data_IF_748363755226
#
_entry.id   IF_748363755226
#
_cell.length_a   1.000
_cell.length_b   1.000
_cell.length_c   1.000
_cell.angle_alpha   90.00
_cell.angle_beta   90.00
_cell.angle_gamma   90.00
#
_symmetry.space_group_name_H-M   'P 1'
#
loop_
_entity.id
_entity.type
_entity.pdbx_description
1 polymer ?
#
# COMPACT_ATOMS: atom_id res chain seq x y z
N UNK A 1 4.72 75.51 4.43
CA UNK A 1 5.25 73.88 5.00
C UNK A 1 4.11 72.67 5.03
N UNK A 2 3.84 72.48 3.80
CA UNK A 2 2.62 71.26 3.38
C UNK A 2 3.22 70.35 2.45
N UNK A 3 3.97 69.61 3.14
CA UNK A 3 4.67 68.39 2.25
C UNK A 3 5.42 67.37 3.11
N UNK A 4 5.16 67.60 3.97
CA UNK A 4 5.66 66.19 5.09
C UNK A 4 4.63 65.51 5.44
N UNK A 5 3.62 65.17 4.63
CA UNK A 5 2.85 64.26 4.50
C UNK A 5 2.52 63.01 3.64
N UNK A 6 3.49 63.46 2.85
CA UNK A 6 3.28 62.54 1.49
C UNK A 6 4.07 61.00 1.86
N UNK A 7 5.17 61.13 2.79
CA UNK A 7 6.29 60.04 2.63
C UNK A 7 6.16 59.02 3.78
N UNK A 8 4.76 59.48 4.40
CA UNK A 8 4.80 58.26 5.55
C UNK A 8 3.11 57.27 4.57
N UNK A 9 3.02 57.62 3.65
CA UNK A 9 2.47 56.68 2.62
C UNK A 9 2.56 55.77 1.67
N UNK A 10 4.74 55.88 1.78
CA UNK A 10 5.39 54.86 1.31
C UNK A 10 5.69 53.87 2.02
N UNK A 11 5.40 53.70 3.19
CA UNK A 11 5.75 52.39 4.04
C UNK A 11 4.40 51.48 3.52
N UNK A 12 3.52 52.04 3.02
CA UNK A 12 2.39 51.46 2.51
C UNK A 12 2.89 50.26 2.28
N UNK A 13 2.28 48.39 2.24
CA UNK A 13 2.62 47.82 2.07
C UNK A 13 3.70 47.26 1.46
N UNK A 14 4.36 47.04 2.45
CA UNK A 14 5.49 45.18 2.32
C UNK A 14 3.98 44.25 2.56
N UNK A 15 3.39 44.24 1.97
CA UNK A 15 2.70 43.00 1.09
C UNK A 15 3.61 41.84 0.62
N UNK A 16 4.78 41.79 1.28
CA UNK A 16 5.07 40.44 0.52
C UNK A 16 4.02 39.28 0.44
N UNK A 17 3.83 39.42 -0.70
CA UNK A 17 3.37 38.32 -1.16
C UNK A 17 4.23 37.18 -1.16
N UNK A 18 4.21 36.33 0.05
CA UNK A 18 5.03 35.30 0.25
C UNK A 18 4.50 34.55 -0.58
N UNK A 19 4.90 33.97 -1.65
CA UNK A 19 3.66 33.06 -2.67
C UNK A 19 4.35 31.69 -1.70
N UNK A 20 2.68 30.84 -1.30
CA UNK A 20 3.89 30.12 -0.12
C UNK A 20 3.91 28.96 -1.38
N UNK A 21 5.47 28.68 -1.29
CA UNK A 21 5.75 27.52 -2.13
C UNK A 21 5.22 26.20 -1.39
N UNK A 22 4.32 25.22 -1.71
CA UNK A 22 3.70 24.11 -1.75
C UNK A 22 4.66 23.27 -2.55
N UNK A 23 4.35 21.66 -1.80
CA UNK A 23 5.03 19.98 -2.07
C UNK A 23 3.93 18.92 -2.09
N UNK A 24 3.92 18.31 -2.74
CA UNK A 24 2.60 17.64 -3.46
C UNK A 24 3.63 16.54 -2.34
N UNK A 25 2.99 15.87 -1.00
CA UNK A 25 3.08 14.58 -0.59
C UNK A 25 2.20 13.41 -0.79
N UNK A 26 2.74 12.27 -1.46
CA UNK A 26 1.82 11.06 -1.60
C UNK A 26 1.87 10.21 -0.42
N UNK A 27 0.65 10.54 0.67
CA UNK A 27 0.43 9.24 1.77
C UNK A 27 -0.51 8.11 1.50
N UNK A 28 0.41 6.44 1.63
CA UNK A 28 0.13 5.69 0.87
C UNK A 28 -0.37 4.21 2.39
N UNK A 29 -0.77 3.57 2.25
CA UNK A 29 -0.60 2.12 3.23
C UNK A 29 -0.62 0.80 2.47
N UNK A 30 0.14 0.00 2.91
CA UNK A 30 0.20 -1.00 2.25
C UNK A 30 -0.21 -2.33 3.67
N UNK A 31 -0.69 -3.59 3.51
CA UNK A 31 -1.42 -3.26 2.55
C UNK A 31 -2.64 -2.21 2.47
N UNK A 32 -4.08 -2.28 1.85
CA UNK A 32 -5.11 -1.50 1.47
C UNK A 32 -5.95 -2.05 2.69
N UNK A 33 -6.47 -0.95 3.23
CA UNK A 33 -7.41 -1.21 4.51
C UNK A 33 -7.17 -1.79 5.67
N UNK A 34 -5.56 -1.48 5.83
CA UNK A 34 -4.85 -2.14 6.85
C UNK A 34 -4.83 -0.95 8.07
N UNK A 35 -4.65 0.04 8.13
CA UNK A 35 -5.32 0.80 9.00
C UNK A 35 -5.49 2.60 8.52
N UNK A 36 -5.39 3.18 9.57
CA UNK A 36 -5.97 4.95 9.25
C UNK A 36 -4.51 5.50 9.47
N UNK A 37 -4.55 6.64 8.23
CA UNK A 37 -3.12 7.10 8.25
C UNK A 37 -3.82 9.03 8.72
N UNK A 38 -3.28 9.74 9.35
CA UNK A 38 -3.05 10.91 9.68
C UNK A 38 -1.87 11.66 8.83
N UNK A 39 -2.15 13.12 8.22
CA UNK A 39 -3.61 13.28 7.37
C UNK A 39 -4.57 12.54 7.11
N UNK A 40 -4.24 11.44 6.31
CA UNK A 40 -5.32 10.69 5.53
C UNK A 40 -4.39 10.20 3.98
N UNK A 41 -5.18 9.38 3.39
CA UNK A 41 -4.09 8.72 2.50
C UNK A 41 -4.67 9.37 1.21
N UNK A 42 -3.94 9.50 0.02
CA UNK A 42 -3.68 10.35 -0.69
C UNK A 42 -2.74 11.64 -0.69
N UNK A 43 -3.01 12.28 -1.85
CA UNK A 43 -1.80 13.33 -2.23
C UNK A 43 -2.39 14.69 -1.19
N UNK A 44 -1.38 15.05 -0.82
CA UNK A 44 -1.54 16.28 0.13
C UNK A 44 -0.81 17.31 -0.14
N UNK A 45 -1.09 18.87 -0.34
CA UNK A 45 -0.32 20.04 -0.46
C UNK A 45 0.25 20.55 0.99
N UNK A 46 1.97 20.86 1.34
CA UNK A 46 2.23 20.88 2.09
C UNK A 46 2.99 22.27 2.20
N UNK A 47 3.15 23.35 2.78
CA UNK A 47 4.49 24.31 2.51
C UNK A 47 5.89 23.72 3.04
N UNK A 48 6.51 24.49 2.32
CA UNK A 48 8.21 24.63 1.97
C UNK A 48 8.58 24.41 3.70
N UNK A 49 9.29 23.80 4.03
CA UNK A 49 10.71 23.67 5.47
C UNK A 49 9.09 23.59 6.88
N UNK A 50 7.81 23.08 6.09
CA UNK A 50 6.67 22.62 7.06
C UNK A 50 7.31 21.45 7.80
N UNK A 51 6.95 21.01 9.00
CA UNK A 51 7.02 19.44 9.68
C UNK A 51 5.50 19.60 9.51
N UNK A 52 5.40 18.11 9.08
CA UNK A 52 4.26 17.50 9.18
C UNK A 52 3.96 16.53 10.56
N UNK A 53 3.26 16.71 11.09
CA UNK A 53 2.86 14.87 12.15
C UNK A 53 2.60 13.86 11.86
N UNK A 54 2.88 12.54 11.25
CA UNK A 54 2.05 11.77 10.78
C UNK A 54 1.56 10.33 11.83
N UNK A 55 0.61 10.33 11.65
CA UNK A 55 0.00 9.43 13.23
C UNK A 55 -0.24 8.12 12.62
N UNK A 56 -0.37 6.86 12.54
CA UNK A 56 -1.30 5.58 11.98
C UNK A 56 -2.26 4.72 13.26
N UNK A 57 -3.35 4.55 12.67
CA UNK A 57 -4.37 3.72 13.40
C UNK A 57 -4.31 2.47 13.00
N UNK A 58 -3.57 1.11 13.40
CA UNK A 58 -4.09 -0.14 12.88
C UNK A 58 -5.64 -0.32 13.29
N UNK A 59 -5.91 -1.36 12.15
CA UNK A 59 -7.05 -1.61 12.13
C UNK A 59 -7.00 -3.13 13.04
N UNK A 60 -8.25 -3.68 13.48
CA UNK A 60 -8.07 -5.19 14.00
C UNK A 60 -7.64 -6.32 13.08
N UNK A 61 -6.57 -6.73 14.12
CA UNK A 61 -5.98 -7.53 13.59
C UNK A 61 -4.56 -7.62 12.24
N UNK A 62 -4.45 -5.91 12.57
CA UNK A 62 -3.00 -5.43 11.95
C UNK A 62 -2.61 -4.67 12.79
N UNK A 63 -1.13 -4.92 12.60
CA UNK A 63 -0.01 -4.00 13.76
C UNK A 63 0.93 -3.54 12.62
N UNK A 64 0.91 -2.41 12.76
CA UNK A 64 1.70 -1.04 12.33
C UNK A 64 3.67 -1.49 12.59
N UNK A 65 4.32 -1.51 11.48
CA UNK A 65 5.33 -2.11 10.97
C UNK A 65 6.33 -1.21 10.79
N UNK A 66 6.12 -0.20 10.34
CA UNK A 66 7.06 1.13 10.18
C UNK A 66 6.93 1.93 8.87
N UNK A 67 7.48 3.26 8.42
CA UNK A 67 6.99 3.85 7.32
C UNK A 67 8.30 3.76 6.32
N UNK A 68 7.82 3.66 5.21
CA UNK A 68 8.43 3.89 4.03
C UNK A 68 8.57 5.32 3.76
N UNK A 69 9.92 5.82 3.21
CA UNK A 69 10.06 7.21 2.78
C UNK A 69 10.92 8.02 4.01
N UNK A 70 10.81 9.48 3.86
CA UNK A 70 11.75 10.18 4.27
C UNK A 70 11.03 10.88 5.81
N UNK A 71 10.71 10.18 6.67
CA UNK A 71 10.23 10.59 8.23
C UNK A 71 11.27 10.45 9.33
N UNK A 72 11.64 10.98 10.26
CA UNK A 72 12.23 11.16 11.13
C UNK A 72 12.28 10.40 12.17
N UNK A 73 11.08 9.15 12.20
CA UNK A 73 11.20 8.16 13.19
C UNK A 73 10.24 7.01 12.28
N UNK A 74 10.92 5.72 11.43
CA UNK A 74 10.29 5.12 10.56
C UNK A 74 9.63 4.19 11.46
N UNK A 75 10.25 3.56 12.36
CA UNK A 75 9.70 2.79 13.73
C UNK A 75 8.32 3.23 14.16
N UNK A 76 8.05 4.50 14.80
CA UNK A 76 7.59 4.65 15.65
C UNK A 76 5.65 5.18 14.58
N UNK A 77 4.65 4.54 15.44
CA UNK A 77 3.59 4.62 14.92
C UNK A 77 3.20 6.09 14.90
N UNK A 78 3.80 7.02 15.70
CA UNK A 78 3.73 8.58 15.53
C UNK A 78 4.93 9.15 15.03
N UNK A 79 5.17 9.63 13.96
CA UNK A 79 6.49 10.29 13.51
C UNK A 79 6.15 11.93 13.12
N UNK A 80 7.52 12.66 12.36
CA UNK A 80 7.62 13.80 12.01
C UNK A 80 8.02 13.54 10.85
N UNK A 81 7.69 14.13 9.56
CA UNK A 81 8.12 14.64 8.31
C UNK A 81 8.80 15.90 8.02
N UNK A 82 10.02 16.75 7.25
CA UNK A 82 10.00 17.96 7.29
C UNK A 82 9.68 17.69 5.40
N UNK A 83 8.89 18.99 5.21
CA UNK A 83 8.66 18.79 3.50
C UNK A 83 9.63 19.70 3.00
N UNK A 84 10.65 19.41 2.64
CA UNK A 84 12.03 19.95 1.71
C UNK A 84 11.48 19.62 0.26
N UNK A 85 10.45 18.78 -0.14
CA UNK A 85 10.52 19.04 -1.59
C UNK A 85 9.03 17.74 -1.58
N UNK A 86 8.95 17.23 -3.10
CA UNK A 86 8.07 16.27 -3.05
C UNK A 86 8.03 14.91 -2.82
N UNK A 87 7.32 14.54 -1.79
CA UNK A 87 7.62 13.11 -1.51
C UNK A 87 6.64 12.12 -1.05
N UNK A 88 7.18 10.81 -0.99
CA UNK A 88 5.73 9.28 -1.04
C UNK A 88 6.10 8.68 0.50
N UNK A 89 5.14 9.03 1.18
CA UNK A 89 5.60 8.17 2.61
C UNK A 89 4.25 7.29 2.06
N UNK A 90 4.88 6.09 2.66
CA UNK A 90 3.74 4.57 2.48
C UNK A 90 3.69 4.34 4.76
N UNK A 91 3.09 3.86 4.87
CA UNK A 91 3.02 3.02 6.33
C UNK A 91 2.99 1.72 6.04
N UNK A 92 3.24 0.90 6.61
CA UNK A 92 3.25 -0.68 6.28
C UNK A 92 3.24 -0.93 7.40
N UNK A 93 2.29 -2.07 7.44
CA UNK A 93 1.30 -3.09 8.45
C UNK A 93 1.67 -4.65 8.02
N UNK A 94 1.71 -5.22 8.89
CA UNK A 94 1.37 -6.69 8.78
C UNK A 94 0.12 -7.36 10.10
N UNK A 95 -0.03 -8.17 9.15
CA UNK A 95 -1.70 -9.22 10.42
C UNK A 95 -0.86 -9.67 11.57
N UNK A 96 -1.82 -9.25 12.45
CA UNK A 96 -1.24 -9.69 13.59
C UNK A 96 -1.75 -11.22 13.78
N UNK A 97 -0.50 -11.92 13.81
CA UNK A 97 -0.86 -13.65 13.77
C UNK A 97 -1.59 -14.15 15.15
N UNK A 98 -2.60 -14.68 15.45
CA UNK A 98 -3.34 -14.79 17.07
C UNK A 98 -2.80 -16.31 16.22
N UNK A 99 -1.94 -16.65 17.06
CA UNK A 99 -0.80 -17.93 17.84
C UNK A 99 -2.92 -18.57 18.49
N UNK A 100 -3.56 -19.17 18.18
CA UNK A 100 -4.49 -20.28 18.80
C UNK A 100 -3.23 -21.10 19.84
N UNK A 101 -3.33 -21.33 21.13
CA UNK A 101 -2.64 -22.08 22.02
C UNK A 101 -2.53 -23.18 21.54
N UNK A 102 -2.00 -24.08 20.92
CA UNK A 102 -1.41 -25.60 20.63
C UNK A 102 -2.95 -26.07 21.69
N UNK A 103 -3.39 -26.70 21.05
CA UNK A 103 -4.57 -27.56 21.85
C UNK A 103 -3.56 -28.77 22.22
N UNK A 104 -2.52 -28.62 23.59
CA UNK A 104 -2.34 -29.98 24.08
C UNK A 104 -3.35 -30.56 24.22
N UNK A 105 -3.66 -31.92 23.43
CA UNK A 105 -4.81 -32.56 23.47
C UNK A 105 -4.94 -33.14 24.52
N UNK A 106 -6.46 -32.82 25.26
CA UNK A 106 -6.65 -33.09 26.57
C UNK A 106 -8.04 -33.03 26.75
N UNK A 107 -8.88 -32.62 25.58
CA UNK A 107 -10.62 -32.39 25.15
C UNK A 107 -10.57 -33.51 24.34
N UNK A 108 -11.46 -34.86 24.79
CA UNK A 108 -12.43 -35.20 25.53
C UNK A 108 -11.89 -36.81 26.00
N UNK A 109 -11.69 -36.69 27.27
CA UNK A 109 -12.21 -37.61 28.50
C UNK A 109 -13.30 -37.66 28.78
N UNK A 110 -14.77 -37.95 28.17
CA UNK A 110 -15.77 -38.09 28.80
C UNK A 110 -15.73 -39.54 29.68
N UNK A 111 -16.65 -39.12 30.81
CA UNK A 111 -16.63 -40.51 31.69
C UNK A 111 -16.88 -42.15 31.17
N UNK A 112 -15.19 -42.74 31.48
CA UNK A 112 -15.33 -44.04 30.99
C UNK A 112 -16.72 -44.37 31.33
N UNK A 113 -17.61 -44.98 30.49
CA UNK A 113 -18.64 -45.90 30.11
C UNK A 113 -19.47 -46.32 29.04
N UNK A 114 -19.66 -45.14 28.28
CA UNK A 114 -20.52 -45.22 26.90
C UNK A 114 -20.05 -45.41 25.74
N UNK A 115 -18.87 -46.21 25.49
CA UNK A 115 -18.67 -46.70 24.03
C UNK A 115 -20.08 -47.55 23.46
N UNK A 116 -20.32 -46.80 22.70
CA UNK A 116 -21.60 -46.56 21.18
C UNK A 116 -21.21 -48.60 21.18
N UNK A 117 -21.92 -49.27 21.14
CA UNK A 117 -22.07 -50.98 20.66
C UNK A 117 -21.64 -50.77 19.12
N UNK A 118 -20.07 -51.63 18.94
CA UNK A 118 -19.91 -51.35 17.85
C UNK A 118 -21.05 -53.03 16.96
N UNK A 119 -22.14 -52.71 16.60
CA UNK A 119 -23.30 -53.81 16.45
C UNK A 119 -23.10 -53.43 15.12
N UNK A 120 -22.00 -54.59 14.11
CA UNK A 120 -22.61 -55.01 13.39
C UNK A 120 -23.64 -54.13 12.01
N UNK A 121 -22.75 -53.74 10.73
CA UNK A 121 -23.23 -54.12 9.16
C UNK A 121 -24.85 -54.14 8.59
N UNK A 122 -25.03 -52.85 8.49
CA UNK A 122 -26.19 -52.78 7.27
C UNK A 122 -25.44 -51.53 6.67
N UNK A 123 -25.67 -52.36 5.37
CA UNK A 123 -25.60 -51.41 4.02
C UNK A 123 -25.76 -49.93 3.96
N UNK A 124 -24.51 -48.89 4.28
CA UNK A 124 -24.56 -47.47 4.26
C UNK A 124 -25.44 -47.20 2.69
N UNK A 125 -26.50 -46.58 2.23
CA UNK A 125 -27.02 -45.87 0.99
C UNK A 125 -25.42 -45.60 0.58
N UNK A 126 -24.97 -46.03 -0.77
CA UNK A 126 -24.11 -45.34 -1.47
C UNK A 126 -24.47 -43.62 -1.60
N UNK A 127 -23.63 -42.85 -0.87
CA UNK A 127 -23.92 -41.51 -0.89
C UNK A 127 -23.98 -40.95 -2.14
N UNK A 128 -25.41 -40.41 -3.19
CA UNK A 128 -25.14 -40.04 -4.60
C UNK A 128 -23.93 -39.45 -4.60
N UNK A 129 -23.39 -39.38 -5.42
CA UNK A 129 -22.31 -38.48 -5.96
C UNK A 129 -22.70 -37.05 -6.34
N UNK A 130 -22.12 -36.20 -5.27
CA UNK A 130 -22.53 -35.11 -5.31
C UNK A 130 -22.59 -34.48 -6.79
N UNK A 131 -23.91 -33.63 -7.54
CA UNK A 131 -23.94 -32.77 -8.45
C UNK A 131 -22.45 -32.25 -9.42
N UNK A 132 -22.03 -33.13 -10.50
CA UNK A 132 -21.61 -32.58 -11.52
C UNK A 132 -20.51 -30.74 -11.20
N UNK A 133 -19.86 -30.49 -10.27
CA UNK A 133 -19.40 -29.32 -10.48
C UNK A 133 -19.87 -28.55 -11.86
N UNK A 134 -20.30 -27.34 -12.04
CA UNK A 134 -20.65 -26.53 -13.00
C UNK A 134 -19.58 -26.49 -13.98
N UNK A 135 -19.75 -27.21 -14.89
CA UNK A 135 -18.28 -26.69 -16.08
C UNK A 135 -17.36 -25.26 -15.93
N UNK A 136 -16.66 -25.12 -15.55
CA UNK A 136 -15.40 -24.18 -14.99
C UNK A 136 -15.15 -23.51 -16.56
N UNK A 137 -15.93 -22.46 -16.31
CA UNK A 137 -15.55 -21.64 -17.74
C UNK A 137 -14.81 -21.40 -17.99
N UNK A 138 -14.43 -22.22 -19.86
CA UNK A 138 -13.44 -22.42 -20.55
C UNK A 138 -11.90 -21.24 -20.35
N UNK A 139 -11.52 -21.80 -19.35
CA UNK A 139 -9.84 -20.78 -19.69
C UNK A 139 -10.17 -19.93 -20.63
N UNK A 140 -10.22 -18.40 -19.75
CA UNK A 140 -9.94 -17.16 -20.92
C UNK A 140 -8.95 -17.05 -22.35
N UNK A 141 -9.25 -16.79 -23.51
CA UNK A 141 -8.06 -17.16 -23.97
C UNK A 141 -6.83 -16.57 -23.97
N UNK A 142 -6.18 -16.81 -23.89
CA UNK A 142 -4.92 -16.13 -24.03
C UNK A 142 -4.25 -14.97 -24.29
N UNK A 143 -4.21 -14.16 -23.56
CA UNK A 143 -4.12 -12.72 -24.20
C UNK A 143 -2.80 -12.68 -24.37
N UNK A 144 -3.30 -11.98 -25.98
CA UNK A 144 -2.17 -11.55 -26.82
C UNK A 144 -0.79 -11.03 -26.71
N UNK A 145 0.03 -11.53 -26.98
CA UNK A 145 1.53 -11.04 -26.18
C UNK A 145 1.22 -10.12 -27.08
N UNK A 146 1.51 -8.40 -26.35
CA UNK A 146 1.66 -7.45 -27.01
C UNK A 146 3.20 -7.61 -27.76
N UNK A 147 3.48 -8.22 -28.90
CA UNK A 147 4.10 -7.84 -29.88
C UNK A 147 4.28 -6.09 -30.83
N UNK A 148 4.19 -5.62 -29.87
CA UNK A 148 3.60 -3.89 -29.67
C UNK A 148 5.49 -3.48 -29.38
N UNK A 149 6.59 -4.15 -28.99
CA UNK A 149 7.94 -3.96 -28.79
C UNK A 149 8.59 -4.04 -29.96
N UNK A 150 8.38 -4.39 -30.74
CA UNK A 150 9.08 -4.30 -32.17
C UNK A 150 8.67 -4.24 -33.66
N UNK A 151 7.53 -3.71 -33.65
CA UNK A 151 7.50 -2.49 -34.85
C UNK A 151 7.49 -1.16 -35.19
N UNK A 152 8.77 -0.80 -34.15
CA UNK A 152 9.23 -0.12 -34.33
C UNK A 152 10.68 -0.62 -34.88
N UNK A 153 10.63 -1.55 -35.88
CA UNK A 153 11.85 -2.13 -36.07
C UNK A 153 12.53 -0.65 -37.17
N UNK A 154 13.83 -1.11 -37.53
CA UNK A 154 14.46 -0.26 -38.47
C UNK A 154 15.63 0.54 -38.02
N UNK A 155 15.25 1.33 -36.85
CA UNK A 155 17.05 2.18 -36.51
C UNK A 155 17.85 1.85 -35.97
N UNK A 156 18.03 0.44 -35.10
CA UNK A 156 19.39 0.05 -34.61
C UNK A 156 19.94 -0.87 -35.38
N UNK A 157 19.30 -1.82 -35.93
CA UNK A 157 20.14 -2.68 -37.17
C UNK A 157 21.10 -2.32 -38.25
N UNK A 158 20.77 -0.49 -38.51
CA UNK A 158 21.31 -0.41 -39.58
C UNK A 158 22.76 0.33 -39.49
N UNK A 159 23.69 0.44 -37.93
CA UNK A 159 24.37 0.55 -37.29
C UNK A 159 25.28 -0.13 -37.13
N UNK A 160 25.33 -1.98 -37.11
CA UNK A 160 25.77 -3.35 -36.84
C UNK A 160 26.62 -3.46 -38.36
N UNK A 161 26.08 -3.06 -39.51
CA UNK A 161 27.01 -3.38 -40.73
C UNK A 161 28.14 -2.09 -41.23
N UNK A 162 28.17 -0.93 -40.61
CA UNK A 162 29.26 -0.23 -40.84
C UNK A 162 30.64 -0.38 -40.30
N UNK A 163 30.48 -1.86 -39.46
CA UNK A 163 32.43 -1.42 -38.93
C UNK A 163 32.87 -3.22 -39.74
N UNK A 164 32.09 -3.41 -40.92
CA UNK A 164 32.63 -4.86 -41.68
C UNK A 164 32.73 -4.12 -43.12
N UNK A 165 33.44 -2.61 -43.65
CA UNK A 165 33.80 -2.42 -44.69
C UNK A 165 34.56 -1.08 -44.58
N UNK A 166 35.97 -1.50 -44.22
CA UNK A 166 37.08 -0.49 -44.07
C UNK A 166 38.44 -1.41 -44.10
N UNK A 167 38.35 -2.03 -44.74
CA UNK A 167 40.55 -2.68 -45.23
C UNK A 167 40.39 -2.01 -46.51
#
# INVERSE_FOLDING_TARGET
>A
MKFLTFTLCLTIAFCTGVSAQNYAVLMQESPAGAGEIQPGIGVHTFGINQTVTLNTVPKKGYKFVYWLGDVSDPSANRTTMSVDGPKIIIAVFTRDSYELPSANAAICQGPEGLFPRHDELGSLPSIPSPPDEPDDPDDPPPVPEPGTMILFSAGVLALRKRLHKKN
#
